data_IF_375028240870
#
_entry.id   IF_375028240870
#
_cell.length_a   1.000
_cell.length_b   1.000
_cell.length_c   1.000
_cell.angle_alpha   90.00
_cell.angle_beta   90.00
_cell.angle_gamma   90.00
#
_symmetry.space_group_name_H-M   'P 1'
#
loop_
_entity.id
_entity.type
_entity.pdbx_description
1 polymer ?
#
# COMPACT_ATOMS: atom_id res chain seq x y z
N UNK A 1 14.36 -12.65 15.18
CA UNK A 1 15.60 -11.93 15.54
C UNK A 1 17.20 -11.52 15.06
N UNK A 2 16.77 -13.03 14.38
CA UNK A 2 18.71 -13.43 14.43
C UNK A 2 19.59 -13.39 13.19
N UNK A 3 19.02 -11.79 12.28
CA UNK A 3 20.06 -11.32 11.59
C UNK A 3 20.38 -10.23 11.99
N UNK A 4 20.01 -9.60 12.84
CA UNK A 4 19.91 -7.88 13.17
C UNK A 4 21.55 -7.94 13.89
N UNK A 5 22.50 -7.16 13.70
CA UNK A 5 23.08 -6.64 14.68
C UNK A 5 22.52 -5.81 16.07
N UNK A 6 23.17 -6.70 17.43
CA UNK A 6 22.77 -6.83 18.35
C UNK A 6 22.59 -4.82 18.69
N UNK A 7 22.95 -4.32 18.14
CA UNK A 7 22.89 -2.66 18.07
C UNK A 7 22.24 -2.12 17.28
N UNK A 8 21.62 -2.29 16.31
CA UNK A 8 20.66 -2.13 15.46
C UNK A 8 18.86 -2.93 15.54
N UNK A 9 19.33 -3.61 16.26
CA UNK A 9 17.47 -3.60 16.88
C UNK A 9 17.06 -2.18 17.45
N UNK A 10 15.94 -1.98 16.32
CA UNK A 10 15.01 -1.14 16.69
C UNK A 10 14.46 -1.64 17.98
N UNK A 11 14.37 -1.28 19.49
CA UNK A 11 13.53 -1.57 20.50
C UNK A 11 12.33 -0.87 20.23
N UNK A 12 11.21 -2.37 19.73
CA UNK A 12 10.02 -1.23 19.44
C UNK A 12 9.67 -0.57 20.47
N UNK A 13 8.84 0.19 20.53
CA UNK A 13 7.91 0.89 21.48
C UNK A 13 7.80 0.15 22.90
N UNK A 14 8.31 0.64 23.46
CA UNK A 14 8.11 -0.68 24.81
C UNK A 14 7.63 -0.71 25.60
N UNK A 15 7.15 -1.88 26.26
CA UNK A 15 5.65 -2.30 26.80
C UNK A 15 5.66 -1.74 28.19
N UNK A 16 5.98 0.01 28.07
CA UNK A 16 5.97 0.95 29.15
C UNK A 16 5.26 2.41 28.70
N UNK A 17 5.13 2.30 26.73
CA UNK A 17 5.13 3.57 25.81
C UNK A 17 3.89 4.41 26.77
N UNK A 18 3.54 5.73 26.63
CA UNK A 18 2.39 6.41 26.49
C UNK A 18 1.66 6.39 25.33
N UNK A 19 0.46 6.59 25.00
CA UNK A 19 -0.28 6.95 24.05
C UNK A 19 -0.03 7.55 22.62
N UNK A 20 0.43 8.78 23.68
CA UNK A 20 1.21 9.92 22.66
C UNK A 20 2.35 9.66 21.76
N UNK A 21 3.42 8.35 22.57
CA UNK A 21 4.39 7.86 21.76
C UNK A 21 4.03 7.08 20.59
N UNK A 22 2.80 6.28 20.54
CA UNK A 22 2.26 5.77 19.43
C UNK A 22 1.92 6.43 18.50
N UNK A 23 0.85 7.34 19.03
CA UNK A 23 0.24 8.59 17.89
C UNK A 23 1.80 9.27 17.20
N UNK A 24 2.58 9.71 18.34
CA UNK A 24 3.57 10.40 17.17
C UNK A 24 4.03 9.24 16.08
N UNK A 25 4.29 7.87 16.46
CA UNK A 25 4.80 6.92 15.47
C UNK A 25 3.74 6.95 14.43
N UNK A 26 2.91 6.78 14.67
CA UNK A 26 1.52 6.73 13.53
C UNK A 26 1.42 7.77 12.83
N UNK A 27 1.53 9.10 13.48
CA UNK A 27 1.58 10.06 12.52
C UNK A 27 2.74 10.24 11.64
N UNK A 28 4.23 10.03 12.18
CA UNK A 28 5.48 9.61 11.32
C UNK A 28 5.46 8.79 9.96
N UNK A 29 5.10 7.68 10.39
CA UNK A 29 4.73 6.60 9.63
C UNK A 29 3.08 6.92 8.69
N UNK A 30 2.28 7.74 8.75
CA UNK A 30 1.20 8.44 7.73
C UNK A 30 2.31 9.46 6.94
N UNK A 31 2.81 9.90 7.09
CA UNK A 31 3.60 11.00 6.61
C UNK A 31 4.83 10.27 5.54
N UNK A 32 5.37 8.95 5.77
CA UNK A 32 6.18 8.33 5.01
C UNK A 32 7.62 8.46 5.39
N UNK A 33 7.90 9.38 6.54
CA UNK A 33 9.18 9.60 7.37
C UNK A 33 9.57 7.94 7.99
N UNK A 34 10.54 8.56 8.83
CA UNK A 34 10.94 7.51 9.55
C UNK A 34 10.37 7.21 10.80
N UNK A 35 10.11 6.21 11.52
CA UNK A 35 9.13 6.08 12.59
C UNK A 35 9.93 6.38 13.55
N UNK A 36 10.51 7.46 13.60
CA UNK A 36 11.17 8.01 14.68
C UNK A 36 10.51 9.72 15.43
N UNK A 37 10.19 9.75 16.63
CA UNK A 37 9.95 11.03 17.06
C UNK A 37 10.28 11.32 18.64
N UNK A 38 10.58 12.56 18.68
CA UNK A 38 10.81 13.39 20.29
C UNK A 38 9.47 13.79 20.59
N UNK A 39 9.13 12.70 21.87
CA UNK A 39 7.80 13.19 22.35
C UNK A 39 8.40 13.90 23.73
N UNK A 40 7.83 15.12 23.91
CA UNK A 40 7.60 15.98 24.85
C UNK A 40 6.27 16.52 25.97
N UNK A 41 5.87 15.63 27.02
CA UNK A 41 5.10 16.47 27.93
C UNK A 41 5.05 17.89 28.12
N UNK A 42 4.23 18.90 27.54
CA UNK A 42 4.54 19.95 27.57
C UNK A 42 3.94 20.28 29.40
N UNK A 43 3.11 19.47 29.70
CA UNK A 43 2.48 19.76 30.76
C UNK A 43 1.13 20.72 31.01
N UNK A 44 0.61 20.70 29.95
CA UNK A 44 -0.73 21.64 29.63
C UNK A 44 -1.85 21.46 30.76
N UNK A 45 -2.62 22.07 31.90
CA UNK A 45 -3.55 21.78 32.63
C UNK A 45 -4.84 21.66 32.07
N UNK A 46 -5.22 22.26 30.97
CA UNK A 46 -6.38 21.47 30.39
C UNK A 46 -5.67 22.13 27.78
N UNK A 47 -7.08 21.40 27.76
CA UNK A 47 -6.99 21.53 26.18
C UNK A 47 -7.08 22.96 25.81
N UNK A 48 -7.83 23.94 26.05
CA UNK A 48 -7.70 25.19 25.79
C UNK A 48 -6.56 25.95 25.69
N UNK A 49 -5.60 26.12 27.03
CA UNK A 49 -4.27 26.12 26.98
C UNK A 49 -3.48 25.79 26.18
N UNK A 50 -3.60 24.67 26.16
CA UNK A 50 -2.81 24.29 24.87
C UNK A 50 -3.72 24.59 23.49
N UNK A 51 -4.16 24.88 22.97
CA UNK A 51 -4.84 25.32 22.13
C UNK A 51 -4.42 26.43 21.85
N UNK A 52 -4.47 27.49 22.85
CA UNK A 52 -4.41 28.92 22.74
C UNK A 52 -2.45 29.29 22.64
N UNK A 53 -1.59 28.47 23.00
CA UNK A 53 -0.06 27.64 23.01
C UNK A 53 -0.06 27.69 21.85
N UNK A 54 -0.96 26.98 21.45
CA UNK A 54 -0.33 26.58 19.79
C UNK A 54 -0.71 26.93 18.33
N UNK A 55 -2.08 28.03 19.03
CA UNK A 55 -2.18 29.27 18.29
C UNK A 55 -0.89 30.37 18.20
N UNK A 56 -0.67 30.67 19.43
CA UNK A 56 0.45 31.44 19.72
C UNK A 56 1.83 31.35 18.93
N UNK A 57 1.92 30.84 18.93
CA UNK A 57 3.45 29.46 18.28
C UNK A 57 3.29 29.47 17.15
N UNK A 58 2.17 29.78 16.12
CA UNK A 58 1.94 28.36 15.25
C UNK A 58 2.01 27.64 14.90
N UNK A 59 1.60 26.54 15.87
CA UNK A 59 1.99 25.16 16.15
C UNK A 59 0.83 24.24 15.57
N UNK A 60 0.44 23.46 15.11
CA UNK A 60 -0.80 22.62 14.67
C UNK A 60 -1.12 21.98 15.42
N UNK A 61 -2.18 22.15 16.18
CA UNK A 61 -2.04 20.67 17.14
C UNK A 61 -3.53 19.57 16.34
N UNK A 62 -3.04 18.40 17.17
CA UNK A 62 -3.93 17.48 16.18
C UNK A 62 -4.56 16.82 17.50
N UNK A 63 -6.03 16.00 17.19
CA UNK A 63 -6.55 14.97 17.96
C UNK A 63 -6.18 13.72 17.71
N UNK A 64 -5.51 13.29 18.98
CA UNK A 64 -5.39 11.55 18.64
C UNK A 64 -6.32 10.75 17.39
N UNK A 65 -7.38 11.41 17.68
CA UNK A 65 -8.34 10.44 16.74
C UNK A 65 -8.74 10.93 15.89
N UNK A 66 -7.96 11.90 15.17
CA UNK A 66 -7.73 12.09 13.36
C UNK A 66 -6.68 11.24 13.07
N UNK A 67 -5.71 10.64 13.94
CA UNK A 67 -5.43 10.14 13.59
C UNK A 67 -5.78 8.06 13.38
N UNK A 68 -6.53 7.62 14.28
CA UNK A 68 -7.43 6.65 14.69
C UNK A 68 -8.61 6.50 13.38
N UNK A 69 -9.33 7.93 13.43
CA UNK A 69 -10.80 7.31 13.03
C UNK A 69 -10.58 7.96 10.84
N UNK A 70 -9.55 8.00 10.56
CA UNK A 70 -9.31 8.68 9.55
C UNK A 70 -9.85 7.88 8.50
N UNK A 71 -9.68 6.50 8.48
CA UNK A 71 -10.82 5.33 8.03
C UNK A 71 -12.22 5.50 7.80
N UNK A 72 -12.62 6.09 8.76
CA UNK A 72 -14.29 6.27 9.30
C UNK A 72 -14.75 7.27 8.30
N UNK A 73 -14.18 8.19 8.21
CA UNK A 73 -13.88 9.62 7.06
C UNK A 73 -13.48 9.96 6.20
N UNK A 74 -13.16 8.36 5.76
CA UNK A 74 -12.04 8.69 4.20
C UNK A 74 -13.64 8.25 3.13
N UNK A 75 -12.79 9.73 1.91
CA UNK A 75 -13.72 9.89 1.13
C UNK A 75 -12.73 9.87 -0.39
N UNK A 76 -13.32 8.89 -1.31
CA UNK A 76 -12.45 8.75 -2.18
C UNK A 76 -13.91 9.32 -3.47
N UNK A 77 -13.29 10.22 -4.75
CA UNK A 77 -14.38 10.61 -5.23
C UNK A 77 -13.90 10.24 -6.84
N UNK A 78 -15.12 9.84 -7.60
CA UNK A 78 -14.42 10.20 -9.60
C UNK A 78 -14.18 11.27 -9.31
N UNK A 79 -12.88 11.70 -10.22
CA UNK A 79 -12.46 13.60 -10.41
C UNK A 79 -12.55 13.25 -12.14
N UNK A 80 -12.27 12.13 -12.75
CA UNK A 80 -12.33 12.30 -14.32
C UNK A 80 -12.14 10.82 -14.87
N UNK A 81 -12.66 10.54 -15.96
CA UNK A 81 -12.46 9.38 -16.88
C UNK A 81 -11.99 9.65 -18.48
N UNK A 82 -11.44 8.99 -19.15
CA UNK A 82 -10.96 8.92 -20.46
C UNK A 82 -10.99 7.58 -21.38
N UNK A 83 -10.87 7.54 -22.13
CA UNK A 83 -10.45 6.14 -22.80
C UNK A 83 -8.53 6.08 -22.94
N UNK A 84 -8.28 5.41 -23.08
CA UNK A 84 -6.80 4.96 -22.44
C UNK A 84 -6.58 3.56 -23.69
N UNK A 85 -5.16 4.30 -24.71
CA UNK A 85 -5.22 3.15 -25.80
C UNK A 85 -4.01 2.11 -25.15
N UNK A 86 -3.99 0.94 -24.59
CA UNK A 86 -2.87 0.55 -24.39
C UNK A 86 -1.88 -0.37 -25.12
N UNK A 87 -0.62 -0.93 -25.26
CA UNK A 87 -0.31 -1.88 -26.10
C UNK A 87 -1.20 -3.02 -26.45
N UNK A 88 -1.42 -3.52 -25.07
CA UNK A 88 -2.20 -5.06 -25.48
C UNK A 88 -3.77 -4.90 -25.48
N UNK A 89 -3.70 -3.29 -25.28
CA UNK A 89 -5.91 -3.08 -25.18
C UNK A 89 -5.92 -2.16 -25.83
N UNK A 90 -6.47 -2.24 -26.91
CA UNK A 90 -7.27 -0.41 -27.38
C UNK A 90 -8.35 0.17 -27.09
N UNK A 91 -8.92 -1.00 -26.28
CA UNK A 91 -10.17 -0.77 -25.99
C UNK A 91 -9.95 -0.65 -24.24
N UNK A 92 -9.21 0.10 -23.66
CA UNK A 92 -9.72 0.13 -22.04
C UNK A 92 -10.21 2.02 -21.93
N UNK A 93 -10.39 2.17 -20.43
CA UNK A 93 -10.88 3.64 -19.90
C UNK A 93 -10.00 3.62 -19.01
N UNK A 94 -9.46 4.63 -18.68
CA UNK A 94 -8.97 5.09 -17.06
C UNK A 94 -10.40 6.43 -16.43
N UNK A 95 -9.80 5.65 -15.04
CA UNK A 95 -10.72 6.50 -14.33
C UNK A 95 -10.21 7.14 -12.85
N UNK A 96 -9.93 8.02 -12.55
CA UNK A 96 -8.89 8.90 -11.29
C UNK A 96 -10.00 9.04 -10.52
N UNK A 97 -9.45 8.74 -9.48
CA UNK A 97 -10.14 8.59 -7.79
C UNK A 97 -8.99 10.08 -6.94
N UNK A 98 -9.75 10.57 -6.25
CA UNK A 98 -8.97 11.45 -5.39
C UNK A 98 -9.47 11.05 -3.71
N UNK A 99 -8.73 11.15 -3.28
CA UNK A 99 -8.87 11.35 -1.94
C UNK A 99 -9.15 12.74 -1.27
N UNK A 100 -10.18 13.29 -0.14
CA UNK A 100 -10.68 14.88 0.26
C UNK A 100 -9.41 14.95 1.37
N UNK A 101 -8.63 13.93 1.90
CA UNK A 101 -7.33 14.47 2.82
C UNK A 101 -6.04 14.45 2.26
N UNK A 102 -5.89 14.65 0.81
CA UNK A 102 -4.74 15.00 0.65
C UNK A 102 -3.93 14.01 -0.17
N UNK A 103 -4.73 12.61 -0.32
CA UNK A 103 -3.59 11.21 -0.37
C UNK A 103 -3.36 11.52 -1.95
N UNK A 104 -1.86 10.68 -2.57
CA UNK A 104 -2.13 10.60 -3.59
C UNK A 104 -3.23 10.13 -4.45
N UNK A 105 -3.46 9.84 -5.64
CA UNK A 105 -4.24 9.43 -6.71
C UNK A 105 -4.05 8.28 -6.62
N UNK A 106 -5.53 7.65 -7.01
CA UNK A 106 -5.56 6.22 -7.42
C UNK A 106 -6.29 5.74 -8.71
N UNK A 107 -6.20 4.65 -9.40
CA UNK A 107 -6.39 5.10 -10.68
C UNK A 107 -7.49 3.75 -11.14
N UNK A 108 -8.22 3.24 -11.61
CA UNK A 108 -8.79 2.37 -12.28
C UNK A 108 -8.85 2.07 -13.89
N UNK A 109 -8.35 1.31 -13.98
CA UNK A 109 -8.20 0.79 -15.69
C UNK A 109 -9.16 -0.40 -15.99
N UNK A 110 -10.18 0.31 -16.45
CA UNK A 110 -11.50 -0.96 -17.13
C UNK A 110 -10.88 -1.42 -18.98
N UNK A 111 -10.57 -2.49 -18.48
CA UNK A 111 -9.91 -3.17 -20.07
C UNK A 111 -11.61 -4.05 -20.74
N UNK A 112 -11.78 -3.41 -21.78
CA UNK A 112 -13.19 -3.92 -22.78
C UNK A 112 -14.08 -3.49 -22.10
N UNK A 113 -15.15 -4.02 -22.70
CA UNK A 113 -16.65 -3.01 -21.77
C UNK A 113 -17.32 -4.91 -21.01
N UNK A 114 -15.87 -4.98 -19.71
CA UNK A 114 -16.56 -6.38 -19.26
C UNK A 114 -18.18 -5.84 -18.09
N UNK A 115 -19.02 -7.07 -18.13
CA UNK A 115 -20.28 -7.08 -17.24
C UNK A 115 -19.43 -7.30 -15.47
N UNK A 116 -20.36 -6.51 -14.42
CA UNK A 116 -19.28 -5.90 -13.49
C UNK A 116 -19.49 -7.04 -12.38
N UNK A 117 -20.71 -8.13 -13.11
CA UNK A 117 -20.90 -9.50 -12.27
C UNK A 117 -19.93 -9.87 -12.40
N UNK A 118 -19.12 -10.52 -10.97
CA UNK A 118 -18.10 -11.69 -11.21
C UNK A 118 -16.90 -11.80 -12.07
N UNK A 119 -16.38 -9.90 -12.20
CA UNK A 119 -15.51 -9.56 -12.92
C UNK A 119 -13.78 -9.86 -12.78
N UNK A 120 -13.29 -9.76 -13.01
CA UNK A 120 -11.79 -10.12 -13.26
C UNK A 120 -10.88 -9.15 -12.43
N UNK A 121 -10.09 -8.90 -11.17
CA UNK A 121 -9.67 -7.33 -10.70
C UNK A 121 -8.29 -7.86 -10.52
N UNK A 122 -7.56 -6.80 -11.29
CA UNK A 122 -6.06 -7.38 -10.74
C UNK A 122 -6.08 -5.57 -9.66
N UNK A 123 -5.60 -6.33 -8.59
CA UNK A 123 -5.31 -5.59 -7.24
C UNK A 123 -4.25 -4.93 -7.46
N UNK A 124 -3.59 -3.49 -8.09
CA UNK A 124 -2.01 -3.39 -8.12
C UNK A 124 -1.46 -2.47 -7.74
N UNK A 125 -0.26 -3.01 -6.44
CA UNK A 125 0.32 -1.78 -5.73
C UNK A 125 1.28 -0.51 -6.08
N UNK A 126 1.19 -0.10 -6.70
CA UNK A 126 1.84 0.88 -7.34
C UNK A 126 3.66 0.38 -6.78
N UNK A 127 4.65 0.25 -7.72
CA UNK A 127 5.67 0.57 -7.84
C UNK A 127 6.74 1.30 -9.13
N UNK A 128 7.19 2.45 -8.86
CA UNK A 128 8.28 3.43 -9.65
C UNK A 128 9.26 2.43 -9.87
N UNK A 129 10.04 2.06 -9.11
CA UNK A 129 11.13 1.59 -9.35
C UNK A 129 10.86 0.18 -10.57
N UNK A 130 9.79 -0.86 -10.20
CA UNK A 130 9.48 -1.44 -11.34
C UNK A 130 8.47 -1.49 -12.70
N UNK A 131 7.55 -0.62 -12.37
CA UNK A 131 6.51 -0.23 -13.39
C UNK A 131 6.38 0.80 -13.71
N UNK A 132 7.79 1.64 -13.76
CA UNK A 132 8.16 2.80 -14.83
C UNK A 132 9.39 2.62 -15.39
N UNK A 133 9.88 2.01 -14.27
CA UNK A 133 12.00 2.01 -14.77
C UNK A 133 12.09 0.54 -14.97
N UNK A 134 11.68 -0.52 -15.07
CA UNK A 134 12.23 -1.79 -15.55
C UNK A 134 13.02 -2.69 -14.47
N UNK A 135 12.74 -2.20 -13.38
CA UNK A 135 13.63 -2.69 -12.69
C UNK A 135 13.61 -4.31 -12.11
N UNK A 136 14.90 -4.97 -12.08
CA UNK A 136 14.96 -6.40 -12.25
C UNK A 136 14.60 -6.62 -10.67
N UNK A 137 15.06 -6.43 -9.69
CA UNK A 137 15.11 -6.58 -8.17
C UNK A 137 13.56 -6.82 -7.64
N UNK A 138 12.81 -6.79 -8.65
CA UNK A 138 11.31 -7.15 -8.29
C UNK A 138 10.68 -7.36 -10.07
N UNK A 139 9.32 -7.81 -9.33
CA UNK A 139 8.23 -8.48 -10.67
C UNK A 139 7.08 -7.58 -10.59
N UNK A 140 6.97 -6.62 -10.26
CA UNK A 140 5.85 -5.51 -10.37
C UNK A 140 5.37 -5.22 -11.80
N UNK A 141 6.21 -4.69 -12.32
CA UNK A 141 6.32 -4.72 -14.00
C UNK A 141 5.64 -5.92 -14.43
N UNK A 142 6.31 -6.81 -14.77
CA UNK A 142 6.02 -8.00 -15.24
C UNK A 142 4.50 -8.83 -14.98
N UNK A 143 3.94 -8.66 -13.72
CA UNK A 143 2.81 -8.63 -13.05
C UNK A 143 1.68 -7.54 -13.70
N UNK A 144 2.28 -6.48 -13.94
CA UNK A 144 1.19 -5.50 -14.24
C UNK A 144 1.09 -5.44 -15.89
N UNK A 145 2.01 -5.47 -16.80
CA UNK A 145 1.88 -6.04 -18.42
C UNK A 145 1.00 -7.52 -18.42
N UNK A 146 1.49 -8.48 -18.16
CA UNK A 146 0.41 -9.73 -18.06
C UNK A 146 -0.89 -9.54 -17.73
N UNK A 147 -1.02 -8.36 -16.22
CA UNK A 147 -2.28 -8.73 -16.23
C UNK A 147 -3.58 -7.58 -17.41
N UNK A 148 -2.48 -6.51 -17.36
CA UNK A 148 -3.85 -6.04 -18.84
C UNK A 148 -3.75 -7.44 -20.12
N UNK A 149 -2.59 -7.71 -20.64
CA UNK A 149 -2.88 -9.01 -21.36
C UNK A 149 -3.46 -9.74 -21.54
N UNK A 150 -3.56 -10.24 -19.64
CA UNK A 150 -4.75 -11.21 -20.00
C UNK A 150 -6.06 -10.73 -20.09
N UNK A 151 -6.39 -9.89 -19.26
CA UNK A 151 -7.67 -8.95 -19.23
C UNK A 151 -7.98 -8.79 -20.81
N UNK A 152 -7.21 -8.45 -21.73
CA UNK A 152 -7.24 -8.29 -23.14
C UNK A 152 -8.22 -9.54 -23.87
N UNK A 153 -7.33 -10.44 -23.36
CA UNK A 153 -7.45 -11.79 -24.35
C UNK A 153 -8.57 -12.42 -23.56
N UNK A 154 -8.94 -11.62 -22.18
CA UNK A 154 -10.35 -12.18 -21.81
C UNK A 154 -11.68 -10.92 -22.00
N UNK A 155 -11.52 -9.72 -23.20
CA UNK A 155 -11.92 -8.90 -23.47
C UNK A 155 -12.60 -8.31 -22.32
N UNK A 156 -11.96 -7.86 -21.18
CA UNK A 156 -12.88 -8.11 -20.01
C UNK A 156 -11.97 -7.80 -18.52
N UNK A 157 -11.87 -7.00 -18.02
CA UNK A 157 -11.57 -6.51 -16.08
C UNK A 157 -11.23 -5.47 -15.57
N UNK A 158 -10.75 -5.30 -14.97
CA UNK A 158 -10.06 -4.01 -14.23
C UNK A 158 -9.04 -4.29 -13.30
N UNK A 159 -8.10 -2.91 -13.55
CA UNK A 159 -6.77 -3.14 -12.95
C UNK A 159 -7.02 -1.75 -11.86
N UNK A 160 -6.85 -2.11 -10.52
CA UNK A 160 -6.61 -1.37 -9.62
C UNK A 160 -5.50 -0.73 -9.07
N UNK A 161 -4.99 0.26 -9.82
CA UNK A 161 -3.43 0.89 -9.64
C UNK A 161 -3.74 1.85 -8.37
N UNK A 162 -3.58 1.41 -7.04
CA UNK A 162 -3.13 1.88 -5.81
C UNK A 162 -1.57 2.62 -5.76
N UNK A 163 -1.79 3.99 -5.11
CA UNK A 163 -0.49 4.30 -5.19
C UNK A 163 -0.18 4.44 -3.21
N UNK A 164 0.32 3.32 -3.46
CA UNK A 164 1.11 2.88 -2.56
C UNK A 164 2.36 1.99 -2.11
N UNK A 165 3.06 2.99 -2.62
CA UNK A 165 4.95 3.07 -2.96
C UNK A 165 5.39 2.07 -1.55
N UNK A 166 6.01 0.89 -1.85
CA UNK A 166 7.17 0.28 -0.85
C UNK A 166 6.12 -0.54 0.01
N UNK A 167 4.96 -0.68 -0.08
CA UNK A 167 3.61 -1.47 0.73
C UNK A 167 3.23 -0.31 1.84
N UNK A 168 3.36 0.83 1.62
CA UNK A 168 2.49 1.87 2.30
C UNK A 168 3.65 2.55 2.81
N UNK A 169 5.18 2.04 2.95
CA UNK A 169 6.21 2.96 3.38
C UNK A 169 6.76 4.46 2.92
N UNK A 170 5.99 4.17 1.34
CA UNK A 170 6.74 5.36 0.27
C UNK A 170 8.43 4.67 -0.16
N UNK A 171 8.26 5.72 -1.61
CA UNK A 171 9.73 4.74 -1.97
C UNK A 171 11.41 5.74 -1.47
N UNK A 172 11.46 6.78 -0.82
CA UNK A 172 12.34 6.93 0.24
C UNK A 172 12.48 5.73 0.83
N UNK A 173 11.91 5.31 2.18
CA UNK A 173 11.87 4.14 2.88
C UNK A 173 12.34 3.11 2.22
N UNK A 174 11.76 2.94 0.72
CA UNK A 174 11.67 1.31 0.13
C UNK A 174 13.20 1.12 -0.50
N UNK A 175 13.63 2.54 -0.87
CA UNK A 175 15.40 2.68 -1.00
C UNK A 175 16.25 2.31 -0.28
N UNK A 176 15.44 2.90 0.74
CA UNK A 176 16.25 2.78 2.43
C UNK A 176 16.41 1.05 2.51
N UNK A 177 15.53 0.59 2.56
CA UNK A 177 15.41 -1.30 2.75
C UNK A 177 16.14 -1.76 1.75
N UNK A 178 16.43 -1.12 0.61
CA UNK A 178 17.03 -1.69 -0.44
C UNK A 178 18.44 -1.63 0.32
N UNK A 179 18.56 -0.11 0.14
CA UNK A 179 20.41 -0.17 0.90
C UNK A 179 20.80 -0.98 1.87
N UNK A 180 19.85 -1.43 2.96
CA UNK A 180 19.99 -2.31 4.04
C UNK A 180 19.98 -3.82 3.41
N UNK A 181 19.25 -3.94 2.68
CA UNK A 181 19.47 -5.28 2.60
C UNK A 181 20.90 -5.78 1.57
N UNK A 182 20.99 -4.68 1.26
CA UNK A 182 22.45 -5.08 0.10
C UNK A 182 24.14 -4.63 1.25
N UNK A 183 23.75 -3.77 2.25
CA UNK A 183 24.58 -4.00 3.09
C UNK A 183 25.10 -4.98 4.16
N UNK A 184 23.54 -5.22 4.88
CA UNK A 184 23.43 -5.69 5.56
C UNK A 184 22.99 -7.30 5.36
N UNK A 185 23.01 -7.94 4.11
CA UNK A 185 22.20 -9.16 3.98
C UNK A 185 20.88 -9.68 4.37
N UNK A 186 19.92 -8.44 4.68
CA UNK A 186 19.09 -8.63 5.21
C UNK A 186 17.87 -9.10 4.29
N UNK A 187 16.74 -9.16 4.70
CA UNK A 187 16.03 -10.17 3.76
C UNK A 187 14.30 -8.40 4.21
N UNK A 188 13.75 -8.66 2.71
CA UNK A 188 12.71 -7.29 2.59
C UNK A 188 12.13 -6.97 4.25
N UNK A 189 11.65 -8.19 4.77
CA UNK A 189 11.27 -8.38 6.17
C UNK A 189 11.68 -7.29 7.01
N UNK A 190 13.10 -8.27 7.24
CA UNK A 190 14.11 -7.65 8.36
C UNK A 190 14.85 -6.02 8.19
N UNK A 191 14.69 -5.75 6.80
CA UNK A 191 15.01 -4.14 6.77
C UNK A 191 13.85 -3.78 7.25
N UNK A 192 12.90 -3.88 6.43
CA UNK A 192 11.46 -3.22 7.02
C UNK A 192 11.13 -2.70 8.34
N UNK A 193 11.74 -3.99 9.27
CA UNK A 193 11.68 -4.18 10.61
C UNK A 193 12.94 -3.22 11.36
N UNK A 194 13.56 -3.21 10.49
CA UNK A 194 15.19 -2.07 11.12
C UNK A 194 14.59 -0.67 10.87
N UNK A 195 13.96 -0.51 9.93
CA UNK A 195 13.18 1.08 10.21
C UNK A 195 12.62 1.26 10.53
N UNK A 196 11.89 -0.04 11.28
CA UNK A 196 11.06 0.49 12.25
C UNK A 196 9.51 0.53 11.75
N UNK A 197 9.20 -0.66 10.46
CA UNK A 197 8.01 -0.37 9.97
C UNK A 197 7.52 -1.85 9.86
N UNK A 198 6.39 -1.89 9.81
CA UNK A 198 5.74 -3.47 9.92
C UNK A 198 5.50 -4.55 8.65
N UNK A 199 5.83 -5.73 8.90
CA UNK A 199 5.73 -6.29 7.26
C UNK A 199 5.23 -5.89 5.66
N UNK A 200 3.37 -5.04 6.21
CA UNK A 200 3.08 -4.68 5.46
C UNK A 200 1.91 -3.41 6.07
N UNK A 201 2.37 -2.30 5.26
CA UNK A 201 1.68 -1.08 6.20
C UNK A 201 0.79 -0.95 5.16
N UNK A 202 0.10 -1.34 4.36
CA UNK A 202 -0.98 -1.06 2.82
C UNK A 202 -2.07 -0.88 3.92
N UNK A 203 -2.93 -0.18 3.08
CA UNK A 203 -4.88 -0.16 3.22
C UNK A 203 -5.36 -0.02 2.42
N UNK A 204 -6.49 -1.48 2.07
CA UNK A 204 -6.64 -1.78 0.87
C UNK A 204 -8.31 -1.26 0.63
N UNK A 205 -8.39 -0.09 1.64
CA UNK A 205 -9.76 1.06 1.61
C UNK A 205 -9.92 1.31 0.22
N UNK A 206 -8.80 2.55 -0.44
CA UNK A 206 -9.23 2.81 -1.41
C UNK A 206 -9.54 1.57 -2.21
N UNK A 207 -9.17 1.01 -2.86
CA UNK A 207 -9.22 -0.44 -3.25
C UNK A 207 -10.87 -0.55 -3.55
N UNK A 208 -11.34 -0.70 -2.27
CA UNK A 208 -12.69 -1.10 -1.86
C UNK A 208 -13.48 -0.46 -2.66
N UNK A 209 -13.63 1.51 -2.08
CA UNK A 209 -13.59 2.14 -2.53
C UNK A 209 -14.40 2.45 -3.76
N UNK A 210 -13.42 2.01 -4.68
CA UNK A 210 -12.93 2.44 -6.37
C UNK A 210 -13.79 0.94 -6.75
N UNK A 211 -13.90 -0.58 -6.39
CA UNK A 211 -15.29 -1.02 -6.70
C UNK A 211 -16.06 -0.98 -6.13
N UNK A 212 -16.45 -0.35 -4.98
CA UNK A 212 -18.07 -0.02 -5.09
C UNK A 212 -18.76 1.21 -5.77
N UNK A 213 -17.77 2.07 -6.08
CA UNK A 213 -18.20 3.03 -7.08
C UNK A 213 -18.35 2.62 -8.54
N UNK A 214 -17.53 1.65 -9.05
CA UNK A 214 -17.56 1.20 -10.26
C UNK A 214 -18.88 0.18 -10.12
N UNK A 215 -19.58 -0.04 -9.15
CA UNK A 215 -20.81 -1.24 -8.99
C UNK A 215 -20.54 -2.53 -8.71
N UNK A 216 -19.22 -3.07 -8.72
CA UNK A 216 -18.56 -4.66 -8.30
C UNK A 216 -19.45 -4.82 -7.07
N UNK A 217 -19.79 -5.79 -6.79
CA UNK A 217 -20.56 -6.80 -5.66
C UNK A 217 -19.57 -8.15 -5.70
N UNK A 218 -19.38 -8.91 -6.89
CA UNK A 218 -18.91 -10.19 -7.01
C UNK A 218 -17.27 -10.38 -7.70
N UNK A 219 -16.37 -10.56 -7.45
CA UNK A 219 -15.51 -10.54 -8.30
C UNK A 219 -14.39 -12.22 -8.16
N UNK A 220 -13.61 -12.33 -9.12
CA UNK A 220 -12.33 -12.57 -9.36
C UNK A 220 -11.07 -11.89 -8.90
N UNK A 221 -10.29 -12.29 -8.07
CA UNK A 221 -9.13 -11.69 -7.96
C UNK A 221 -7.51 -12.52 -8.51
N UNK A 222 -6.99 -11.51 -9.75
CA UNK A 222 -5.80 -12.05 -10.15
C UNK A 222 -4.66 -11.20 -9.15
N UNK A 223 -4.30 -12.53 -7.99
CA UNK A 223 -3.36 -12.22 -7.05
C UNK A 223 -3.01 -13.92 -6.42
N UNK A 224 -1.65 -13.71 -6.10
CA UNK A 224 -0.38 -14.47 -5.12
C UNK A 224 0.00 -14.08 -4.64
N UNK A 225 -1.38 -13.16 -3.80
CA UNK A 225 -0.78 -12.74 -1.98
C UNK A 225 -2.62 -13.11 -1.48
N UNK A 226 -2.59 -13.94 -0.58
CA UNK A 226 -3.83 -14.06 0.14
C UNK A 226 -4.41 -12.81 0.79
N UNK A 227 -3.20 -12.15 1.36
CA UNK A 227 -3.40 -11.72 2.12
C UNK A 227 -4.92 -10.15 1.16
N UNK A 228 -4.29 -9.50 -0.04
CA UNK A 228 -5.31 -9.34 -0.59
C UNK A 228 -6.56 -9.55 -0.75
N UNK A 229 -6.98 -10.69 -0.80
CA UNK A 229 -7.96 -11.72 -1.08
C UNK A 229 -8.59 -11.33 0.70
N UNK A 230 -8.40 -11.78 2.00
CA UNK A 230 -8.67 -11.68 3.14
C UNK A 230 -9.43 -9.88 3.10
N UNK A 231 -8.48 -9.18 2.94
CA UNK A 231 -8.77 -7.76 3.12
C UNK A 231 -9.96 -7.15 2.36
N UNK A 232 -9.83 -7.66 0.58
CA UNK A 232 -10.85 -7.20 0.13
C UNK A 232 -12.01 -7.90 0.40
N UNK A 233 -12.43 -9.26 1.03
CA UNK A 233 -13.48 -9.35 1.63
C UNK A 233 -14.06 -9.30 2.93
N UNK A 234 -12.89 -8.60 4.13
CA UNK A 234 -13.01 -7.90 4.72
C UNK A 234 -13.98 -6.08 4.64
N UNK A 235 -14.13 -5.62 3.82
CA UNK A 235 -15.07 -4.81 2.69
C UNK A 235 -16.26 -5.19 2.30
N UNK A 236 -16.73 -6.74 2.20
CA UNK A 236 -18.24 -7.27 2.36
C UNK A 236 -18.22 -7.78 0.47
N UNK A 237 -16.88 -7.88 0.04
CA UNK A 237 -16.75 -8.28 -1.38
C UNK A 237 -16.93 -9.49 -1.35
N UNK A 238 -17.50 -10.23 -2.32
CA UNK A 238 -17.54 -11.77 -2.68
C UNK A 238 -16.33 -12.15 -3.84
N UNK A 239 -15.81 -12.59 -3.04
CA UNK A 239 -14.35 -13.17 -3.96
C UNK A 239 -14.26 -14.56 -4.26
N UNK A 240 -15.27 -14.27 -5.47
CA UNK A 240 -15.57 -15.81 -6.01
C UNK A 240 -14.48 -17.10 -6.41
N UNK A 241 -13.22 -16.43 -6.54
CA UNK A 241 -12.06 -17.07 -7.18
C UNK A 241 -10.70 -16.09 -7.00
N UNK A 242 -9.56 -17.09 -7.12
CA UNK A 242 -8.44 -16.34 -6.63
C UNK A 242 -7.51 -17.25 -8.13
N UNK A 243 -7.09 -16.02 -9.02
CA UNK A 243 -6.80 -16.76 -10.23
C UNK A 243 -4.78 -16.45 -9.71
N UNK A 244 -3.87 -17.38 -9.59
CA UNK A 244 -3.03 -17.30 -9.74
C UNK A 244 -2.23 -16.56 -11.16
N UNK A 245 -0.83 -16.44 -10.62
CA UNK A 245 0.35 -15.38 -11.12
C UNK A 245 1.33 -15.69 -11.55
N UNK A 246 1.58 -16.77 -12.66
CA UNK A 246 2.90 -17.41 -13.39
C UNK A 246 4.14 -16.16 -13.15
N UNK A 247 4.77 -16.04 -12.51
CA UNK A 247 5.93 -14.84 -13.11
C UNK A 247 7.32 -15.90 -12.93
N UNK A 248 8.51 -15.54 -13.72
CA UNK A 248 9.63 -16.16 -14.31
C UNK A 248 10.40 -15.31 -13.18
N UNK A 249 10.86 -16.05 -12.52
CA UNK A 249 12.60 -15.69 -11.63
C UNK A 249 13.52 -15.76 -12.08
N UNK A 250 14.58 -14.51 -11.97
CA UNK A 250 15.56 -13.59 -12.50
C UNK A 250 16.54 -13.76 -11.57
N UNK A 251 17.67 -14.04 -11.72
CA UNK A 251 19.15 -13.62 -10.99
C UNK A 251 18.90 -12.83 -9.46
N UNK A 252 18.44 -11.77 -10.24
CA UNK A 252 18.15 -10.74 -9.38
C UNK A 252 16.86 -10.51 -8.26
N UNK A 253 15.89 -11.17 -8.53
CA UNK A 253 14.52 -11.25 -7.69
C UNK A 253 14.25 -12.68 -7.03
N UNK A 254 15.20 -13.56 -7.45
CA UNK A 254 14.73 -14.66 -6.69
C UNK A 254 15.17 -14.88 -4.95
N UNK A 255 15.81 -14.05 -3.88
CA UNK A 255 15.46 -13.89 -2.87
C UNK A 255 14.40 -13.10 -2.60
N UNK A 256 13.90 -12.24 -3.32
CA UNK A 256 12.85 -11.32 -3.26
C UNK A 256 11.03 -12.12 -3.11
N UNK A 257 11.55 -13.05 -4.22
CA UNK A 257 10.58 -14.17 -4.78
C UNK A 257 10.15 -14.78 -3.52
N UNK A 258 11.40 -15.21 -3.03
CA UNK A 258 12.06 -16.45 -1.96
C UNK A 258 11.39 -15.78 -0.60
N UNK A 259 11.61 -15.03 -0.13
CA UNK A 259 10.79 -13.73 1.20
C UNK A 259 9.18 -14.18 0.80
N UNK A 260 8.91 -13.08 -0.38
CA UNK A 260 7.36 -13.22 -0.38
C UNK A 260 6.73 -14.84 -0.40
N UNK A 261 7.81 -15.52 -0.56
CA UNK A 261 6.84 -16.72 0.00
C UNK A 261 6.62 -17.59 0.99
N UNK A 262 8.12 -17.76 1.99
CA UNK A 262 8.39 -18.20 2.87
C UNK A 262 7.84 -17.35 4.10
N UNK A 263 7.87 -15.92 4.19
CA UNK A 263 7.34 -15.01 5.33
C UNK A 263 5.95 -14.01 5.47
N UNK A 264 5.86 -14.22 3.98
CA UNK A 264 4.19 -13.55 3.60
C UNK A 264 3.36 -14.49 2.89
N UNK A 265 3.25 -16.18 2.82
CA UNK A 265 2.62 -16.70 2.02
C UNK A 265 2.05 -16.56 0.80
N UNK A 266 2.81 -16.16 0.24
CA UNK A 266 2.42 -15.76 -1.42
C UNK A 266 2.86 -17.14 -1.57
N UNK A 267 1.71 -17.32 -3.08
CA UNK A 267 1.76 -18.72 -3.84
C UNK A 267 2.43 -18.48 -5.38
N UNK A 268 2.93 -19.36 -5.41
CA UNK A 268 3.27 -18.83 -7.00
C UNK A 268 2.56 -19.40 -8.29
#
# INVERSE_FOLDING_TARGET
MSGLPEEARSVPVEEGSSPLDSLAIDLVKMAKLLPSALVIDMGFGNIEEMYDWCKCNGILHLAGKALTDYTQEYVLQEVCRSDLYLQDSLKSKIIVYRSKIGEPEHYAIVIGEPAIENIVVRLHSSCYTGDLLGSLSCDCRSQLLTAVKLLAEQAGGIILYISQEGRGIGLANKIRAYSLQMQNSLDTVDANRFLGFDDDERIFLPAAMILRNLGVSSLQLLTNNPHKVQEIGKYGFDVTKTIPFHMEINEYNGNYIKTKQTRLGHTN
#
